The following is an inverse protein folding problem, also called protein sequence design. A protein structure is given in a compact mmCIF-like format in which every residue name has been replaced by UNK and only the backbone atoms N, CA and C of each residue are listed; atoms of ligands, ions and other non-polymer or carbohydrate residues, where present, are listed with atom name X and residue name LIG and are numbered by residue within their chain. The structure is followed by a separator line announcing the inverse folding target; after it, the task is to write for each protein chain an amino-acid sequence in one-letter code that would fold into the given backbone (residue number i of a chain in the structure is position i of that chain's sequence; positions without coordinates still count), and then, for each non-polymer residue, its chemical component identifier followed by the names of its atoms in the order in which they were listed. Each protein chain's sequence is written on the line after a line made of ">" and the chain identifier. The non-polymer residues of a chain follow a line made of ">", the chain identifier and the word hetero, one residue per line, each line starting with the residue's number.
data_IF_780081752661
#
_entry.id   IF_780081752661
#
_cell.length_a   1.000
_cell.length_b   1.000
_cell.length_c   1.000
_cell.angle_alpha   90.00
_cell.angle_beta   90.00
_cell.angle_gamma   90.00
#
_symmetry.space_group_name_H-M   'P 1'
#
loop_
_entity.id
_entity.type
_entity.pdbx_description
1 polymer ?
#
# COMPACT_ATOMS: atom_id res chain seq x y z
N UNK A 1 -14.40 25.91 -40.07
CA UNK A 1 -13.52 25.09 -39.91
C UNK A 1 -11.95 24.74 -39.26
N UNK A 2 -11.24 25.67 -38.62
CA UNK A 2 -10.10 25.62 -38.60
C UNK A 2 -9.69 25.95 -37.16
N UNK A 3 -11.05 26.65 -36.68
CA UNK A 3 -10.73 27.27 -35.32
C UNK A 3 -11.68 26.24 -34.35
N UNK A 4 -12.45 25.65 -34.84
CA UNK A 4 -12.87 24.27 -34.19
C UNK A 4 -12.21 22.85 -34.19
N UNK A 5 -11.20 22.98 -35.01
CA UNK A 5 -10.06 21.96 -35.27
C UNK A 5 -9.05 22.09 -34.39
N UNK A 6 -8.46 23.60 -33.70
CA UNK A 6 -7.62 23.95 -33.24
C UNK A 6 -8.25 23.48 -31.55
N UNK A 7 -9.28 24.22 -31.56
CA UNK A 7 -9.95 23.80 -30.12
C UNK A 7 -10.29 22.24 -29.92
N UNK A 8 -10.56 21.27 -30.43
CA UNK A 8 -10.43 20.09 -30.60
C UNK A 8 -9.13 19.32 -30.25
N UNK A 9 -7.92 19.76 -30.69
CA UNK A 9 -6.51 19.53 -30.40
C UNK A 9 -6.15 19.99 -29.13
N UNK A 10 -6.71 21.18 -28.88
CA UNK A 10 -5.89 21.85 -27.47
C UNK A 10 -6.87 20.80 -25.92
N UNK A 11 -8.24 20.35 -27.04
CA UNK A 11 -8.80 19.58 -25.58
C UNK A 11 -8.22 18.38 -25.55
N UNK A 12 -7.95 17.75 -26.96
CA UNK A 12 -7.05 16.12 -26.85
C UNK A 12 -6.23 16.63 -26.31
N UNK A 13 -5.25 17.58 -26.36
CA UNK A 13 -4.01 17.88 -25.39
C UNK A 13 -4.07 17.33 -24.03
N UNK A 14 -5.30 18.67 -23.43
CA UNK A 14 -5.31 18.36 -22.42
C UNK A 14 -5.79 17.09 -21.54
N UNK A 15 -6.73 16.46 -22.47
CA UNK A 15 -7.06 15.25 -21.82
C UNK A 15 -5.77 14.20 -21.72
N UNK A 16 -5.08 14.04 -22.27
CA UNK A 16 -3.88 13.48 -22.80
C UNK A 16 -2.93 13.77 -21.36
N UNK A 17 -2.63 14.83 -21.34
CA UNK A 17 -1.98 15.33 -20.31
C UNK A 17 -2.01 14.76 -18.56
N UNK A 18 -3.54 15.33 -18.61
CA UNK A 18 -4.46 14.99 -17.74
C UNK A 18 -4.30 13.18 -17.09
N UNK A 19 -4.31 12.22 -18.51
CA UNK A 19 -4.36 10.80 -17.84
C UNK A 19 -2.64 10.62 -17.78
N UNK A 20 -1.83 11.23 -17.62
CA UNK A 20 -0.20 10.87 -17.91
C UNK A 20 -0.29 11.10 -15.78
N UNK A 21 -0.51 12.28 -15.31
CA UNK A 21 -0.75 12.53 -14.46
C UNK A 21 -1.80 11.64 -13.21
N UNK A 22 -2.61 10.85 -13.65
CA UNK A 22 -3.18 9.71 -13.08
C UNK A 22 -2.11 8.45 -12.58
N UNK A 23 -1.02 8.80 -11.67
CA UNK A 23 -1.03 7.81 -11.08
C UNK A 23 -1.39 6.79 -10.05
N UNK A 24 -2.07 6.17 -10.55
CA UNK A 24 -3.42 5.49 -10.08
C UNK A 24 -2.94 4.36 -9.06
N UNK A 25 -1.91 4.71 -7.78
CA UNK A 25 -1.65 4.04 -7.17
C UNK A 25 -1.76 4.95 -6.05
N UNK A 26 -2.88 4.99 -5.04
CA UNK A 26 -2.53 5.47 -3.75
C UNK A 26 -2.31 4.58 -2.78
N UNK A 27 -1.44 4.69 -2.91
CA UNK A 27 -0.71 3.38 -1.47
C UNK A 27 -1.27 3.82 -0.24
N UNK A 28 -1.10 2.95 0.83
CA UNK A 28 -1.54 2.96 1.75
C UNK A 28 -0.76 3.59 2.47
N UNK A 29 0.02 4.50 3.30
CA UNK A 29 0.76 4.41 3.99
C UNK A 29 1.65 4.54 3.43
N UNK A 30 2.16 4.56 2.53
CA UNK A 30 3.60 4.32 1.39
C UNK A 30 3.92 3.07 0.91
N UNK A 31 2.74 2.05 1.07
CA UNK A 31 2.73 1.01 0.04
C UNK A 31 1.89 1.13 -0.67
N UNK A 32 1.86 0.34 -2.09
CA UNK A 32 1.57 -0.21 -2.65
C UNK A 32 0.41 -1.51 -2.57
N UNK A 33 -0.54 -1.67 -3.16
CA UNK A 33 -1.29 -2.99 -2.77
C UNK A 33 -0.41 -4.05 -2.85
N UNK A 34 -0.03 -4.30 -4.47
CA UNK A 34 1.53 -5.21 -4.48
C UNK A 34 2.79 -5.33 -3.24
N UNK A 35 2.73 -4.20 -3.09
CA UNK A 35 4.04 -4.52 -1.54
C UNK A 35 3.05 -4.91 -0.27
N UNK A 36 1.64 -4.99 0.03
CA UNK A 36 1.07 -5.43 1.30
C UNK A 36 1.20 -6.73 1.03
N UNK A 37 0.85 -7.71 -0.24
CA UNK A 37 0.86 -8.91 -0.75
C UNK A 37 1.80 -9.88 -0.34
N UNK A 38 3.31 -8.75 -0.48
CA UNK A 38 4.26 -9.69 0.07
C UNK A 38 4.46 -10.15 1.31
N UNK A 39 3.66 -9.59 1.93
CA UNK A 39 3.68 -9.11 3.48
C UNK A 39 2.47 -10.31 4.05
N UNK A 40 1.70 -10.83 3.00
CA UNK A 40 0.43 -11.13 3.62
C UNK A 40 0.88 -13.08 3.70
N UNK A 41 2.35 -13.62 3.58
CA UNK A 41 2.40 -15.06 3.61
C UNK A 41 2.98 -15.29 5.26
N UNK A 42 3.68 -14.61 6.13
CA UNK A 42 3.79 -14.28 7.23
C UNK A 42 3.41 -13.26 7.87
N UNK A 43 1.70 -12.97 7.79
CA UNK A 43 0.85 -12.28 8.44
C UNK A 43 -0.54 -13.28 8.29
N UNK A 44 -0.57 -14.11 7.42
CA UNK A 44 -1.86 -15.06 7.29
C UNK A 44 -2.74 -15.89 8.51
N UNK A 45 -3.78 -15.67 8.48
CA UNK A 45 -4.43 -16.41 9.44
C UNK A 45 -4.54 -17.31 9.23
N UNK A 46 -4.39 -18.26 8.42
CA UNK A 46 -3.97 -20.26 8.16
C UNK A 46 -2.53 -20.48 7.66
N UNK A 47 -1.80 -21.40 8.05
CA UNK A 47 -0.36 -21.67 7.58
C UNK A 47 0.62 -20.52 7.17
N UNK A 48 0.58 -19.75 8.06
CA UNK A 48 1.71 -18.32 7.82
C UNK A 48 3.29 -18.92 7.99
N UNK A 49 4.10 -18.44 7.18
CA UNK A 49 5.54 -18.32 7.03
C UNK A 49 5.50 -18.09 8.58
N UNK A 50 6.96 -18.47 8.63
CA UNK A 50 7.87 -18.08 10.02
C UNK A 50 8.21 -17.02 10.39
N UNK A 51 8.46 -16.49 8.86
CA UNK A 51 9.44 -15.52 8.57
C UNK A 51 8.95 -14.53 7.48
N UNK A 52 9.13 -13.10 7.18
CA UNK A 52 8.57 -12.65 6.47
C UNK A 52 9.87 -12.72 5.08
N UNK A 53 9.34 -12.46 3.62
CA UNK A 53 10.39 -12.09 2.71
C UNK A 53 11.38 -10.98 3.01
N UNK A 54 12.05 -10.64 2.46
CA UNK A 54 13.45 -9.86 1.90
C UNK A 54 12.41 -8.86 1.46
N UNK A 55 11.73 -9.11 0.34
CA UNK A 55 11.06 -8.18 -0.02
C UNK A 55 10.05 -7.15 0.46
N UNK A 56 9.09 -8.61 1.51
CA UNK A 56 8.30 -7.16 2.45
C UNK A 56 8.91 -6.56 3.46
N UNK A 57 10.25 -7.08 4.03
CA UNK A 57 10.75 -6.60 5.34
C UNK A 57 11.41 -4.81 4.30
N UNK A 58 11.63 -4.99 3.20
CA UNK A 58 12.21 -4.12 2.64
C UNK A 58 10.80 -3.01 2.70
N UNK A 59 9.84 -3.49 1.67
CA UNK A 59 8.05 -2.39 1.80
C UNK A 59 8.01 -1.89 3.08
N UNK A 60 8.04 -2.89 4.37
CA UNK A 60 7.81 -2.38 5.25
C UNK A 60 8.65 -0.64 5.59
N UNK A 61 10.05 -1.26 5.63
CA UNK A 61 11.12 -0.13 5.60
C UNK A 61 11.15 1.15 4.94
N UNK A 62 10.50 1.14 4.04
CA UNK A 62 10.28 2.42 3.19
C UNK A 62 8.78 3.15 3.72
N UNK A 63 7.55 2.18 4.33
CA UNK A 63 6.84 2.77 4.82
C UNK A 63 6.44 3.43 5.87
N UNK A 64 5.40 4.46 6.10
CA UNK A 64 5.09 4.97 7.00
C UNK A 64 4.50 4.04 8.45
N UNK A 65 5.24 3.88 9.16
CA UNK A 65 5.05 2.86 10.51
C UNK A 65 3.83 3.86 11.42
N UNK A 66 3.86 4.83 11.95
CA UNK A 66 2.85 5.45 12.55
C UNK A 66 1.66 5.50 11.75
N UNK A 67 2.03 5.81 10.14
CA UNK A 67 0.33 5.73 9.28
C UNK A 67 -0.37 4.52 9.68
N UNK A 68 0.31 3.02 9.64
CA UNK A 68 0.13 1.92 9.54
C UNK A 68 -0.62 1.80 10.71
N UNK A 69 0.01 2.16 12.31
CA UNK A 69 -0.80 2.32 13.35
C UNK A 69 -1.51 2.84 13.63
N UNK A 70 -2.11 4.23 12.82
CA UNK A 70 -3.44 4.87 12.47
C UNK A 70 -4.07 3.78 11.96
N UNK A 71 -4.02 3.08 10.66
CA UNK A 71 -4.56 2.16 9.87
C UNK A 71 -5.41 0.56 10.43
N UNK A 72 -4.35 0.62 11.41
CA UNK A 72 -4.91 -0.71 11.86
C UNK A 72 -6.39 -0.96 11.84
N UNK A 73 -6.73 0.24 12.65
CA UNK A 73 -8.40 0.43 13.09
C UNK A 73 -9.07 -0.01 11.72
N UNK A 74 -8.59 0.82 10.29
CA UNK A 74 -9.62 0.96 9.59
C UNK A 74 -9.40 -0.03 8.31
N UNK A 75 -8.06 -1.26 8.91
CA UNK A 75 -7.62 -2.32 8.41
C UNK A 75 -8.75 -3.68 7.80
N UNK A 76 -10.51 -3.47 8.83
CA UNK A 76 -10.62 -4.73 8.84
C UNK A 76 -11.17 -5.26 7.96
N UNK A 77 -11.71 -4.54 7.02
CA UNK A 77 -12.03 -4.76 5.53
C UNK A 77 -10.90 -5.77 4.78
N UNK A 78 -10.17 -4.78 4.76
CA UNK A 78 -8.57 -4.80 4.04
C UNK A 78 -8.21 -6.70 4.96
N UNK A 79 -7.75 -6.56 5.88
CA UNK A 79 -7.53 -7.73 6.68
C UNK A 79 -8.45 -9.49 6.13
N UNK A 80 -9.54 -8.95 6.46
CA UNK A 80 -10.66 -10.08 5.96
C UNK A 80 -10.01 -10.42 4.42
N UNK A 81 -10.30 -9.38 3.42
CA UNK A 81 -10.36 -10.00 2.17
C UNK A 81 -9.06 -10.55 1.92
N UNK A 82 -8.03 -10.20 2.19
CA UNK A 82 -6.36 -10.56 2.61
C UNK A 82 -6.43 -12.33 3.23
N UNK A 83 -6.99 -12.07 3.79
CA UNK A 83 -6.93 -13.75 5.26
C UNK A 83 -5.64 -13.23 5.59
N UNK A 84 -5.70 -12.03 6.70
CA UNK A 84 -4.56 -11.53 7.20
C UNK A 84 -4.76 -11.18 8.83
N UNK A 85 -4.28 -11.78 9.79
CA UNK A 85 -4.12 -11.74 10.98
C UNK A 85 -3.68 -10.37 11.35
N UNK A 86 -4.84 -9.81 11.95
CA UNK A 86 -3.92 -8.29 12.31
C UNK A 86 -2.84 -8.29 13.60
N UNK A 87 -2.93 -9.40 14.49
CA UNK A 87 -1.43 -9.22 15.31
C UNK A 87 -0.35 -9.77 14.66
N UNK A 88 -0.23 -10.59 13.90
CA UNK A 88 0.45 -11.26 13.00
C UNK A 88 1.36 -10.05 12.02
N UNK A 89 0.42 -9.14 11.31
CA UNK A 89 0.96 -8.08 10.83
C UNK A 89 1.44 -6.67 11.13
N UNK A 90 0.94 -6.55 12.52
CA UNK A 90 1.77 -6.07 13.46
C UNK A 90 3.20 -5.81 13.96
N UNK A 91 3.31 -7.73 14.23
CA UNK A 91 4.48 -8.14 14.86
C UNK A 91 5.68 -8.00 13.32
N UNK A 92 5.16 -7.75 12.06
CA UNK A 92 6.50 -8.16 11.03
C UNK A 92 7.23 -7.00 11.09
N UNK A 93 6.82 -5.82 11.42
CA UNK A 93 8.20 -4.55 11.32
C UNK A 93 8.99 -5.26 12.59
N UNK A 94 8.83 -6.12 13.54
CA UNK A 94 9.81 -6.55 14.46
C UNK A 94 10.49 -7.20 14.20
N UNK A 95 9.96 -8.02 13.08
CA UNK A 95 10.18 -9.12 12.77
C UNK A 95 11.76 -9.04 11.78
N UNK A 96 11.59 -7.67 10.81
CA UNK A 96 12.19 -7.07 10.28
C UNK A 96 13.68 -5.85 10.86
N UNK A 97 13.59 -6.08 12.25
CA UNK A 97 14.71 -5.31 13.19
C UNK A 97 13.70 -3.87 12.83
N UNK A 98 12.48 -3.32 12.20
CA UNK A 98 11.97 -1.96 12.55
C UNK A 98 11.54 -1.77 13.53
N UNK A 99 11.20 -0.68 14.27
CA UNK A 99 10.85 0.01 15.52
C UNK A 99 9.27 0.05 14.93
N UNK A 100 8.33 -0.44 15.81
CA UNK A 100 6.94 0.44 15.97
C UNK A 100 7.11 1.68 16.49
N UNK A 101 5.77 2.76 16.15
CA UNK A 101 5.59 3.74 17.70
C UNK A 101 5.70 2.85 18.87
N UNK A 102 5.76 3.66 19.50
CA UNK A 102 4.92 3.40 21.23
C UNK A 102 3.57 2.97 21.17
N UNK A 103 2.98 3.89 20.98
CA UNK A 103 1.59 4.18 20.76
C UNK A 103 0.99 3.02 20.54
N UNK A 104 1.54 1.88 19.37
CA UNK A 104 1.33 0.98 18.35
C UNK A 104 1.85 -0.65 19.05
N UNK A 105 1.02 -1.07 20.16
CA UNK A 105 0.50 -2.19 20.73
C UNK A 105 -0.60 -2.92 20.31
#
# INVERSE_FOLDING_TARGET
>A
MAKSQALAATLLLVVVVSLAAIESVHGVCGMSNDEFKLCQPAAAVNNPTNSPSAECCAALGKTNLSCICRYKGMAGIWLKMYHIDARRAMALPGKCGLTMPSNCS
#
